data_IF_785768337950
#
_entry.id   IF_785768337950
#
_cell.length_a   1.000
_cell.length_b   1.000
_cell.length_c   1.000
_cell.angle_alpha   90.00
_cell.angle_beta   90.00
_cell.angle_gamma   90.00
#
_symmetry.space_group_name_H-M   'P 1'
#
loop_
_entity.id
_entity.type
_entity.pdbx_description
1 polymer ?
#
# COMPACT_ATOMS: atom_id res chain seq x y z
N UNK A 1 17.10 33.82 -12.44
CA UNK A 1 16.31 32.95 -13.17
C UNK A 1 14.84 33.25 -12.13
N UNK A 2 13.59 33.70 -13.01
CA UNK A 2 12.53 33.61 -12.90
C UNK A 2 12.12 32.30 -12.05
N UNK A 3 11.40 32.55 -10.71
CA UNK A 3 10.51 31.17 -9.92
C UNK A 3 9.24 31.08 -11.01
N UNK A 4 8.90 29.86 -10.78
CA UNK A 4 7.77 28.95 -11.31
C UNK A 4 6.53 30.03 -11.37
N UNK A 5 6.13 30.46 -10.23
CA UNK A 5 5.07 31.58 -9.83
C UNK A 5 5.33 32.54 -11.29
N UNK A 6 6.25 33.28 -10.85
CA UNK A 6 6.48 35.10 -12.11
C UNK A 6 5.87 33.77 -13.91
N UNK A 7 6.38 32.79 -13.66
CA UNK A 7 6.00 32.42 -15.14
C UNK A 7 4.44 31.74 -15.51
N UNK A 8 3.76 31.44 -14.30
CA UNK A 8 2.21 31.38 -14.33
C UNK A 8 1.62 32.63 -14.81
N UNK A 9 1.77 33.50 -14.44
CA UNK A 9 1.66 34.76 -14.57
C UNK A 9 1.68 35.60 -16.40
N UNK A 10 2.85 34.92 -17.14
CA UNK A 10 3.33 35.24 -18.04
C UNK A 10 2.43 35.10 -19.42
N UNK A 11 1.88 35.95 -20.29
CA UNK A 11 1.04 35.40 -21.34
C UNK A 11 1.51 34.45 -22.80
N UNK A 12 2.40 34.05 -22.24
CA UNK A 12 3.21 32.64 -22.91
C UNK A 12 3.69 32.46 -21.94
N UNK A 13 3.13 30.62 -21.70
CA UNK A 13 3.39 29.89 -20.57
C UNK A 13 4.23 28.70 -21.74
N UNK A 14 5.15 28.07 -21.30
CA UNK A 14 5.82 26.72 -21.19
C UNK A 14 5.82 25.73 -20.23
N UNK A 15 4.56 25.40 -19.66
CA UNK A 15 4.03 24.75 -19.00
C UNK A 15 4.08 22.81 -18.99
N UNK A 16 4.38 21.96 -18.16
CA UNK A 16 4.63 20.19 -18.74
C UNK A 16 3.95 20.10 -17.21
N UNK A 17 2.48 19.53 -17.38
CA UNK A 17 1.73 18.20 -16.09
C UNK A 17 2.92 17.45 -15.94
N UNK A 18 3.55 17.44 -15.07
CA UNK A 18 3.62 16.41 -14.62
C UNK A 18 3.29 15.57 -13.49
N UNK A 19 3.49 13.74 -13.67
CA UNK A 19 2.52 13.04 -12.45
C UNK A 19 3.88 12.31 -11.87
N UNK A 20 4.14 12.04 -10.58
CA UNK A 20 4.93 11.34 -9.96
C UNK A 20 4.15 10.49 -8.82
N UNK A 21 3.98 9.17 -9.67
CA UNK A 21 3.91 7.86 -8.88
C UNK A 21 4.63 7.26 -8.22
N UNK A 22 4.52 6.98 -6.66
CA UNK A 22 5.78 6.00 -6.07
C UNK A 22 4.97 4.82 -5.30
N UNK A 23 5.00 3.66 -6.04
CA UNK A 23 4.91 1.84 -5.54
C UNK A 23 5.22 1.90 -3.66
N UNK A 24 4.54 1.32 -3.36
CA UNK A 24 5.15 1.13 -1.58
C UNK A 24 6.26 0.23 -1.99
N UNK A 25 6.85 -0.48 -3.08
CA UNK A 25 7.84 -1.05 -3.15
C UNK A 25 9.02 -0.30 -3.05
N UNK A 26 9.25 1.19 -3.45
CA UNK A 26 9.95 1.95 -3.42
C UNK A 26 10.14 2.35 -5.31
N UNK A 27 9.28 1.66 -5.87
CA UNK A 27 9.83 1.91 -7.10
C UNK A 27 8.73 3.61 -7.39
N UNK A 28 9.61 4.58 -8.59
CA UNK A 28 9.00 5.47 -8.90
C UNK A 28 8.64 5.41 -10.29
N UNK A 29 7.40 6.29 -10.95
CA UNK A 29 7.24 6.29 -11.98
C UNK A 29 7.06 7.88 -12.12
N UNK A 30 7.23 8.45 -13.25
CA UNK A 30 7.09 9.25 -13.76
C UNK A 30 6.63 9.64 -14.90
N UNK A 31 5.59 10.53 -15.33
CA UNK A 31 4.82 10.62 -16.54
C UNK A 31 4.29 12.17 -16.68
N UNK A 32 4.68 12.36 -18.20
CA UNK A 32 4.62 14.00 -18.64
C UNK A 32 3.47 14.29 -20.11
N UNK A 33 2.61 14.81 -19.58
CA UNK A 33 1.87 15.51 -20.51
C UNK A 33 2.71 16.13 -22.24
N UNK A 34 3.88 16.59 -21.58
CA UNK A 34 4.73 17.43 -23.01
C UNK A 34 5.55 16.06 -23.97
N UNK A 35 5.49 16.39 -24.83
CA UNK A 35 5.68 15.59 -26.27
C UNK A 35 6.86 14.68 -25.95
N UNK A 36 7.92 15.46 -24.99
CA UNK A 36 9.49 14.63 -24.91
C UNK A 36 9.49 14.44 -23.34
N UNK A 37 10.28 13.04 -22.71
CA UNK A 37 10.68 12.86 -21.81
C UNK A 37 11.33 14.25 -21.20
N UNK A 38 11.41 14.35 -19.58
CA UNK A 38 11.62 15.42 -19.13
C UNK A 38 12.44 14.81 -17.88
N UNK A 39 13.33 15.24 -16.88
CA UNK A 39 13.57 14.79 -16.40
C UNK A 39 13.71 16.15 -14.87
N UNK A 40 13.18 15.70 -13.84
CA UNK A 40 12.40 16.79 -12.92
C UNK A 40 13.34 16.10 -11.52
N UNK A 41 14.23 16.54 -10.84
CA UNK A 41 14.44 16.23 -9.69
C UNK A 41 15.36 15.30 -9.85
N UNK A 42 15.76 14.63 -10.39
CA UNK A 42 16.94 13.01 -11.12
C UNK A 42 15.95 12.07 -10.97
N UNK A 43 14.44 12.35 -11.31
CA UNK A 43 13.54 11.34 -11.95
C UNK A 43 13.02 11.78 -13.67
N UNK A 44 13.23 10.52 -14.24
CA UNK A 44 12.62 10.97 -15.56
C UNK A 44 11.33 10.85 -15.68
N UNK A 45 10.65 11.35 -16.33
CA UNK A 45 9.49 11.68 -16.56
C UNK A 45 9.42 10.90 -18.11
N UNK A 46 8.51 10.13 -18.28
CA UNK A 46 8.33 9.43 -19.77
C UNK A 46 7.12 10.56 -20.42
N UNK A 47 7.34 10.93 -21.46
CA UNK A 47 6.21 11.40 -22.95
C UNK A 47 5.05 10.29 -22.67
N UNK A 48 3.69 10.79 -21.89
CA UNK A 48 2.75 10.12 -21.81
C UNK A 48 1.42 10.81 -22.10
N UNK A 49 1.25 11.46 -23.15
CA UNK A 49 0.17 12.32 -23.63
C UNK A 49 -1.30 11.80 -23.23
N UNK A 50 -1.51 10.13 -23.17
CA UNK A 50 -2.18 9.72 -23.10
C UNK A 50 -3.14 9.56 -21.58
N UNK A 51 -2.07 9.71 -20.19
CA UNK A 51 -1.90 10.21 -18.85
C UNK A 51 -2.53 11.65 -19.08
N UNK A 52 -3.77 12.05 -19.58
CA UNK A 52 -4.34 13.19 -19.17
C UNK A 52 -5.43 13.58 -18.12
N UNK A 53 -5.49 14.04 -16.93
CA UNK A 53 -6.54 13.84 -15.92
C UNK A 53 -7.73 14.27 -16.39
N UNK A 54 -8.98 13.96 -16.16
CA UNK A 54 -10.07 13.99 -16.58
C UNK A 54 -10.66 15.35 -15.94
N UNK A 55 -10.07 15.13 -14.44
CA UNK A 55 -10.94 16.60 -14.25
C UNK A 55 -9.89 16.58 -12.61
N UNK A 56 -9.75 17.63 -12.13
CA UNK A 56 -8.73 18.11 -10.49
C UNK A 56 -10.24 19.01 -10.06
N UNK A 57 -10.79 18.08 -9.56
CA UNK A 57 -11.46 18.77 -8.31
C UNK A 57 -11.47 19.14 -7.09
N UNK A 58 -11.23 20.45 -6.72
CA UNK A 58 -10.39 20.68 -5.00
C UNK A 58 -11.85 21.22 -4.66
N UNK A 59 -12.60 20.86 -3.43
CA UNK A 59 -13.51 21.38 -2.47
C UNK A 59 -12.70 22.09 -1.17
N UNK A 60 -12.65 23.09 -1.04
CA UNK A 60 -12.46 23.91 0.44
C UNK A 60 -13.07 23.42 1.35
N UNK A 61 -13.78 21.95 1.46
CA UNK A 61 -14.69 21.37 2.78
C UNK A 61 -13.98 19.84 3.33
N UNK A 62 -14.51 19.69 4.75
CA UNK A 62 -13.62 18.41 4.67
C UNK A 62 -13.81 16.96 4.26
N UNK A 63 -14.48 16.87 3.07
CA UNK A 63 -15.30 15.51 2.24
C UNK A 63 -13.82 15.25 1.67
N UNK A 64 -14.30 13.79 1.58
CA UNK A 64 -12.73 13.35 1.42
C UNK A 64 -12.95 13.92 -0.61
N UNK A 65 -11.99 14.62 -1.04
CA UNK A 65 -11.01 14.97 -2.14
C UNK A 65 -11.27 13.51 -2.84
N UNK A 66 -12.59 13.13 -3.78
CA UNK A 66 -12.41 11.99 -4.12
C UNK A 66 -11.56 12.97 -6.24
N UNK A 67 -10.83 12.22 -5.88
CA UNK A 67 -10.48 12.53 -7.69
C UNK A 67 -10.29 11.25 -8.58
N UNK A 68 -11.10 11.07 -9.67
CA UNK A 68 -11.08 10.23 -10.30
C UNK A 68 -10.40 10.39 -11.75
N UNK A 69 -8.70 9.52 -11.14
CA UNK A 69 -7.92 9.36 -12.54
C UNK A 69 -8.11 8.57 -13.44
N UNK A 70 -8.76 8.91 -14.58
CA UNK A 70 -8.24 7.71 -15.62
C UNK A 70 -6.88 8.24 -16.34
N UNK A 71 -6.44 6.85 -17.12
CA UNK A 71 -4.99 7.14 -17.02
C UNK A 71 -5.15 5.76 -19.15
N UNK A 72 -4.40 6.12 -19.68
CA UNK A 72 -4.15 4.95 -20.51
C UNK A 72 -3.28 4.03 -20.05
N UNK A 73 -3.61 3.00 -20.28
CA UNK A 73 -2.44 1.53 -20.08
C UNK A 73 -1.20 2.30 -21.23
N UNK A 74 -0.06 2.72 -21.06
CA UNK A 74 0.70 2.45 -21.80
C UNK A 74 1.22 1.36 -21.03
N UNK A 75 1.54 0.26 -22.39
CA UNK A 75 2.03 -1.12 -21.60
C UNK A 75 3.52 -1.12 -21.04
N UNK A 76 4.13 0.23 -21.16
CA UNK A 76 5.86 -0.03 -20.89
C UNK A 76 5.80 -0.05 -19.48
N UNK A 77 5.15 0.85 -18.64
CA UNK A 77 5.06 1.60 -17.56
C UNK A 77 3.82 1.39 -16.28
N UNK A 78 3.03 0.76 -16.99
CA UNK A 78 2.08 0.58 -15.89
C UNK A 78 1.20 -0.69 -16.56
N UNK A 79 1.44 -2.28 -16.43
CA UNK A 79 0.80 -3.26 -17.19
C UNK A 79 -0.15 -3.52 -16.25
N UNK A 80 -0.80 -4.09 -17.15
CA UNK A 80 -2.29 -5.38 -16.71
C UNK A 80 -1.79 -6.19 -15.54
N UNK A 81 -0.73 -6.46 -15.36
CA UNK A 81 -0.16 -7.69 -14.93
C UNK A 81 0.22 -7.04 -13.50
N UNK A 82 0.64 -6.02 -13.89
CA UNK A 82 1.65 -5.33 -12.10
C UNK A 82 -0.33 -4.64 -11.29
N UNK A 83 -1.18 -4.71 -11.95
CA UNK A 83 -2.60 -4.00 -11.34
C UNK A 83 -3.15 -5.00 -11.10
N UNK A 84 -2.99 -5.95 -11.98
CA UNK A 84 -4.15 -7.28 -11.18
C UNK A 84 -3.18 -8.16 -10.15
N UNK A 85 -1.88 -7.72 -10.07
CA UNK A 85 -0.95 -8.06 -8.66
C UNK A 85 -0.91 -7.35 -7.90
N UNK A 86 -1.97 -6.18 -7.51
CA UNK A 86 -2.01 -4.54 -6.70
C UNK A 86 -0.59 -4.02 -6.05
N UNK A 87 0.01 -3.98 -7.38
CA UNK A 87 1.60 -3.54 -7.19
C UNK A 87 0.84 -2.11 -6.89
N UNK A 88 0.05 -1.21 -7.46
CA UNK A 88 0.17 0.52 -7.62
C UNK A 88 -1.20 0.57 -6.32
N UNK A 89 -1.58 -0.41 -5.28
CA UNK A 89 -2.49 -0.03 -4.35
C UNK A 89 -2.11 0.49 -3.21
N UNK A 90 -2.81 1.25 -2.78
CA UNK A 90 -1.91 2.72 -2.03
C UNK A 90 -0.88 3.43 -2.33
N UNK A 91 -0.26 3.39 -3.68
CA UNK A 91 0.87 4.21 -4.36
C UNK A 91 0.64 5.59 -4.11
N UNK A 92 1.19 6.21 -3.86
CA UNK A 92 1.53 7.76 -3.79
C UNK A 92 1.88 8.40 -4.87
N UNK A 93 0.38 9.04 -5.34
CA UNK A 93 0.35 10.23 -6.58
C UNK A 93 0.88 11.56 -6.27
N UNK A 94 1.60 12.40 -6.69
CA UNK A 94 1.58 14.21 -7.14
C UNK A 94 1.49 14.42 -8.33
N UNK A 95 0.78 15.09 -8.84
CA UNK A 95 0.31 16.11 -9.70
C UNK A 95 1.24 17.30 -9.53
N UNK A 96 1.71 17.78 -10.58
CA UNK A 96 2.50 19.14 -10.21
C UNK A 96 2.80 19.58 -11.61
N UNK A 97 2.90 21.20 -11.51
CA UNK A 97 3.44 21.52 -13.40
C UNK A 97 4.96 21.82 -13.24
N UNK A 98 5.70 21.85 -14.14
CA UNK A 98 7.34 22.28 -14.17
C UNK A 98 6.85 23.11 -15.37
N UNK A 99 7.98 24.48 -15.69
CA UNK A 99 8.66 24.90 -16.97
C UNK A 99 9.39 23.91 -17.70
N UNK A 100 8.94 23.45 -18.70
CA UNK A 100 9.36 21.99 -19.22
C UNK A 100 11.17 22.60 -20.04
N UNK A 101 11.28 24.31 -20.22
CA UNK A 101 12.58 24.71 -20.68
C UNK A 101 13.57 24.37 -19.56
N UNK A 102 13.06 24.21 -18.79
CA UNK A 102 14.04 24.39 -17.16
C UNK A 102 13.14 23.68 -15.95
N UNK A 103 13.12 22.33 -16.14
CA UNK A 103 11.86 21.28 -15.09
C UNK A 103 12.77 21.58 -13.91
N UNK A 104 13.94 21.58 -13.04
CA UNK A 104 14.14 22.10 -12.21
C UNK A 104 14.35 23.07 -11.68
N UNK A 105 13.66 24.30 -12.13
CA UNK A 105 13.67 26.04 -11.61
C UNK A 105 12.37 26.02 -10.53
N UNK A 106 11.48 24.68 -10.30
CA UNK A 106 10.24 24.90 -9.48
C UNK A 106 9.25 24.01 -9.66
N UNK A 107 8.77 23.44 -8.84
CA UNK A 107 7.27 22.57 -9.28
C UNK A 107 6.17 23.13 -8.70
N UNK A 108 4.89 23.34 -9.22
CA UNK A 108 3.90 23.57 -8.88
C UNK A 108 3.09 22.87 -8.71
N UNK A 109 2.79 22.12 -7.29
CA UNK A 109 2.00 21.12 -6.52
C UNK A 109 0.28 21.56 -7.17
N UNK A 110 -0.67 20.53 -7.84
CA UNK A 110 -1.70 20.93 -8.10
C UNK A 110 -2.64 19.65 -7.34
N UNK A 111 -2.39 18.84 -7.37
CA UNK A 111 -2.73 17.67 -6.12
C UNK A 111 -1.46 16.16 -6.09
N UNK A 112 -2.17 16.42 -4.38
CA UNK A 112 -1.37 14.43 -4.37
C UNK A 112 -2.16 14.06 -2.97
N UNK A 113 -2.15 12.59 -3.16
CA UNK A 113 -2.76 11.77 -2.77
C UNK A 113 -2.35 10.02 -2.90
N UNK A 114 -3.45 9.35 -2.68
CA UNK A 114 -3.19 7.54 -2.48
C UNK A 114 -3.97 7.19 -3.53
N UNK A 115 -3.61 6.14 -4.38
CA UNK A 115 -4.10 5.47 -5.44
C UNK A 115 -5.07 4.53 -4.08
N UNK A 116 -6.41 4.45 -4.58
CA UNK A 116 -7.38 3.26 -4.35
C UNK A 116 -6.83 1.66 -4.46
N UNK A 117 -7.60 0.91 -4.57
CA UNK A 117 -8.09 -0.30 -5.42
C UNK A 117 -8.06 -0.13 -6.85
N UNK A 118 -7.07 -0.24 -7.45
CA UNK A 118 -7.17 -0.18 -9.06
C UNK A 118 -7.79 -1.25 -9.89
N UNK A 119 -9.20 -0.81 -10.30
CA UNK A 119 -9.46 -2.26 -11.41
C UNK A 119 -9.00 -1.60 -12.95
N UNK A 120 -8.63 -2.21 -13.36
CA UNK A 120 -8.26 -2.76 -15.10
C UNK A 120 -9.78 -2.91 -15.67
N UNK A 121 -9.85 -1.93 -16.29
CA UNK A 121 -11.43 -1.68 -17.26
C UNK A 121 -11.23 -3.51 -18.12
N UNK A 122 -12.50 -4.20 -18.33
CA UNK A 122 -12.45 -5.68 -18.64
C UNK A 122 -11.95 -5.71 -20.22
N UNK A 123 -11.16 -5.05 -20.77
CA UNK A 123 -10.30 -4.96 -21.79
C UNK A 123 -8.94 -4.36 -21.26
N UNK A 124 -8.22 -5.34 -22.19
CA UNK A 124 -6.85 -4.98 -22.15
C UNK A 124 -6.09 -3.70 -22.64
N UNK A 125 -7.11 -2.62 -23.55
CA UNK A 125 -6.87 -1.69 -24.48
C UNK A 125 -7.85 -0.90 -23.83
N UNK A 126 -8.74 -0.75 -22.77
CA UNK A 126 -9.53 -0.04 -21.89
C UNK A 126 -8.38 0.48 -21.15
N UNK A 127 -8.13 1.48 -21.00
CA UNK A 127 -7.26 2.36 -19.64
C UNK A 127 -7.67 1.84 -18.30
N UNK A 128 -6.94 2.02 -17.46
CA UNK A 128 -7.08 1.81 -16.04
C UNK A 128 -7.60 3.49 -15.45
N UNK A 129 -8.85 2.98 -14.70
CA UNK A 129 -9.47 4.03 -13.87
C UNK A 129 -9.05 3.56 -12.14
N UNK A 130 -8.29 4.70 -11.28
CA UNK A 130 -8.31 4.61 -10.64
C UNK A 130 -8.56 5.72 -9.63
N UNK A 131 -9.32 5.53 -8.84
CA UNK A 131 -9.77 7.00 -7.87
C UNK A 131 -8.20 7.46 -6.67
N UNK A 132 -8.51 8.44 -7.51
CA UNK A 132 -7.17 8.79 -6.37
C UNK A 132 -8.27 9.72 -4.75
N UNK A 133 -7.54 8.52 -3.47
CA UNK A 133 -8.22 9.91 -2.45
C UNK A 133 -6.75 10.55 -2.17
N UNK A 134 -7.70 12.01 -1.56
CA UNK A 134 -6.75 13.18 -1.56
C UNK A 134 -6.15 12.97 0.31
N UNK A 135 -5.58 14.21 0.50
CA UNK A 135 -5.33 14.30 2.04
C UNK A 135 -5.91 13.93 3.08
N UNK A 136 -7.16 14.54 2.62
CA UNK A 136 -8.40 14.60 3.91
C UNK A 136 -9.09 12.85 3.92
N UNK A 137 -8.76 11.75 3.03
CA UNK A 137 -9.33 10.87 3.40
C UNK A 137 -8.18 10.23 4.79
N UNK A 138 -7.26 10.88 5.12
CA UNK A 138 -6.85 10.49 6.48
C UNK A 138 -7.68 10.89 7.68
N UNK A 139 -8.17 11.67 7.85
CA UNK A 139 -9.32 12.27 8.87
C UNK A 139 -10.51 11.60 8.85
N UNK A 140 -11.32 11.00 7.95
CA UNK A 140 -11.70 9.59 8.17
C UNK A 140 -11.85 9.04 9.03
N UNK A 141 -10.24 8.74 9.23
CA UNK A 141 -9.90 7.19 10.49
C UNK A 141 -10.33 7.76 11.59
N UNK A 142 -11.30 6.55 12.07
CA UNK A 142 -11.71 6.56 13.73
C UNK A 142 -10.47 6.68 14.46
N UNK A 143 -10.24 8.01 15.01
CA UNK A 143 -8.62 8.50 15.83
C UNK A 143 -9.05 8.05 16.68
N UNK A 144 -10.17 7.41 17.90
CA UNK A 144 -10.20 6.64 19.25
C UNK A 144 -10.48 4.89 18.87
N UNK A 145 -9.32 4.62 20.07
CA UNK A 145 -9.42 3.27 20.14
C UNK A 145 -10.64 2.80 20.76
N UNK A 146 -10.89 1.90 19.95
CA UNK A 146 -12.43 0.45 20.10
C UNK A 146 -11.76 0.06 21.77
N UNK A 147 -11.99 -0.13 22.43
CA UNK A 147 -12.47 -1.01 23.75
C UNK A 147 -12.68 -2.16 22.77
N UNK A 148 -11.76 -3.19 23.67
CA UNK A 148 -12.11 -4.60 22.80
C UNK A 148 -11.08 -5.98 23.66
N UNK A 149 -11.67 -6.90 23.57
CA UNK A 149 -10.77 -8.16 23.98
C UNK A 149 -9.30 -8.54 23.46
N UNK A 150 -9.49 -7.88 22.45
CA UNK A 150 -8.26 -8.11 21.32
C UNK A 150 -7.12 -7.24 21.57
N UNK A 151 -5.74 -7.65 21.04
CA UNK A 151 -4.50 -6.56 21.65
C UNK A 151 -4.45 -5.84 20.02
N UNK A 152 -4.84 -4.68 19.95
CA UNK A 152 -4.91 -3.27 19.19
C UNK A 152 -3.24 -3.35 18.72
N UNK A 153 -2.37 -3.47 19.37
CA UNK A 153 -0.93 -3.24 18.11
C UNK A 153 -0.86 -4.45 17.96
N UNK A 154 0.18 -4.10 16.57
CA UNK A 154 1.50 -4.66 15.63
C UNK A 154 2.18 -5.45 16.24
N UNK A 155 2.72 -6.53 16.09
CA UNK A 155 3.00 -7.12 16.94
C UNK A 155 4.85 -6.97 16.64
N UNK A 156 5.75 -6.00 17.45
CA UNK A 156 6.93 -5.48 17.50
C UNK A 156 6.73 -3.90 17.17
N UNK A 157 5.53 -3.62 17.19
CA UNK A 157 5.18 -2.04 17.24
C UNK A 157 6.37 -1.60 17.90
N UNK A 158 5.86 0.05 18.47
CA UNK A 158 6.37 0.97 19.72
C UNK A 158 5.53 0.48 21.07
N UNK A 159 4.08 0.02 21.03
CA UNK A 159 3.42 -0.27 22.07
C UNK A 159 3.64 -1.88 22.30
N UNK A 160 3.96 -2.50 21.27
CA UNK A 160 3.85 -3.92 22.07
C UNK A 160 5.21 -4.04 22.33
N UNK A 161 6.11 -3.84 21.80
CA UNK A 161 7.93 -3.52 22.22
C UNK A 161 8.61 -5.28 21.95
N UNK A 162 7.86 -6.04 21.56
CA UNK A 162 8.57 -7.57 20.96
C UNK A 162 9.45 -7.07 19.87
N UNK A 163 10.93 -7.49 20.35
CA UNK A 163 12.15 -7.52 19.59
C UNK A 163 11.64 -8.39 18.04
N UNK A 164 11.80 -7.94 17.05
CA UNK A 164 11.50 -8.76 15.97
C UNK A 164 12.33 -10.13 15.62
N UNK A 165 13.44 -9.57 16.02
CA UNK A 165 14.75 -10.25 15.96
C UNK A 165 14.78 -12.09 16.27
N UNK A 166 14.83 -12.64 15.47
CA UNK A 166 14.70 -13.91 15.51
C UNK A 166 12.89 -14.53 15.62
N UNK A 167 11.96 -13.51 14.95
CA UNK A 167 10.78 -13.71 14.59
C UNK A 167 10.56 -13.75 13.05
N UNK A 168 11.74 -13.68 12.23
CA UNK A 168 11.53 -13.19 11.00
C UNK A 168 12.51 -14.66 10.39
N UNK A 169 11.98 -15.08 9.16
CA UNK A 169 12.61 -16.23 8.74
C UNK A 169 12.80 -15.28 7.28
N UNK A 170 13.94 -15.52 6.43
CA UNK A 170 14.12 -15.33 4.82
C UNK A 170 14.72 -17.15 4.62
N UNK A 171 13.35 -17.29 3.06
CA UNK A 171 13.49 -18.80 3.51
C UNK A 171 12.94 -18.89 1.70
N UNK A 172 13.45 -19.88 0.73
CA UNK A 172 13.00 -19.72 -0.69
C UNK A 172 11.71 -20.48 -0.11
N UNK A 173 10.78 -20.00 -1.35
CA UNK A 173 9.63 -20.07 -1.72
C UNK A 173 9.03 -20.76 -2.69
N UNK A 174 8.04 -21.33 -3.33
CA UNK A 174 6.92 -21.64 -4.35
C UNK A 174 5.66 -21.59 -4.31
N UNK A 175 5.02 -20.91 -4.97
CA UNK A 175 3.41 -20.37 -4.66
C UNK A 175 2.66 -20.87 -5.97
N UNK A 176 1.58 -21.18 -5.63
CA UNK A 176 0.59 -21.88 -6.61
C UNK A 176 -0.90 -21.07 -6.02
N UNK A 177 -2.14 -21.73 -7.35
CA UNK A 177 -3.42 -21.70 -6.45
C UNK A 177 -3.33 -22.46 -4.95
N UNK A 178 -2.85 -23.49 -4.87
CA UNK A 178 -2.72 -24.44 -3.28
C UNK A 178 -1.83 -23.57 -2.41
N UNK A 179 -1.95 -22.20 -2.40
CA UNK A 179 -1.24 -21.20 -0.99
C UNK A 179 0.55 -21.60 -1.69
N UNK A 180 0.94 -21.41 -0.33
CA UNK A 180 2.77 -21.14 -0.50
C UNK A 180 3.60 -21.67 -0.07
N UNK A 181 3.98 -22.68 -0.21
CA UNK A 181 5.48 -23.74 -0.32
C UNK A 181 6.54 -23.16 0.53
N UNK A 182 7.12 -22.99 1.64
CA UNK A 182 8.01 -22.45 2.21
C UNK A 182 9.22 -23.32 2.63
N UNK A 183 10.60 -23.40 2.30
CA UNK A 183 11.80 -24.28 2.48
C UNK A 183 11.92 -23.73 4.43
N UNK A 184 11.40 -23.67 5.35
CA UNK A 184 11.24 -23.22 6.43
C UNK A 184 11.87 -23.94 7.76
N UNK A 185 12.71 -23.60 8.47
CA UNK A 185 13.46 -23.88 9.74
C UNK A 185 12.59 -24.28 10.80
N UNK A 186 11.23 -23.08 10.74
CA UNK A 186 10.44 -23.17 11.60
C UNK A 186 8.98 -23.52 11.33
N UNK A 187 7.80 -23.68 12.24
CA UNK A 187 6.38 -24.14 12.07
C UNK A 187 5.69 -22.92 11.55
N UNK A 188 5.39 -23.32 10.33
CA UNK A 188 4.25 -22.41 9.68
C UNK A 188 3.74 -22.22 10.19
N UNK A 189 2.81 -22.72 11.27
CA UNK A 189 1.75 -22.14 12.08
C UNK A 189 2.67 -20.85 13.17
N UNK A 190 3.23 -21.23 13.36
CA UNK A 190 4.13 -19.73 13.74
C UNK A 190 4.12 -18.40 13.27
N UNK A 191 3.57 -18.76 11.98
CA UNK A 191 3.93 -17.35 10.85
C UNK A 191 2.33 -16.66 10.34
N UNK A 192 1.11 -18.01 11.10
CA UNK A 192 -0.26 -17.63 11.05
C UNK A 192 -0.76 -16.52 11.47
N UNK A 193 -1.41 -15.29 11.45
CA UNK A 193 -1.66 -13.96 11.66
C UNK A 193 -0.27 -12.58 11.32
N UNK A 194 0.78 -13.26 10.39
CA UNK A 194 1.92 -12.39 10.17
C UNK A 194 2.00 -12.21 8.81
N UNK A 195 3.15 -12.04 8.24
CA UNK A 195 3.35 -11.57 6.89
C UNK A 195 4.42 -12.27 5.97
N UNK A 196 4.14 -12.15 4.92
CA UNK A 196 5.19 -12.67 3.75
C UNK A 196 5.48 -11.37 3.07
N UNK A 197 6.70 -11.22 2.90
CA UNK A 197 6.67 -10.41 1.76
C UNK A 197 7.98 -11.30 0.89
N UNK A 198 7.24 -10.92 -0.84
CA UNK A 198 8.31 -11.36 -1.56
C UNK A 198 9.58 -10.66 -1.87
N UNK A 199 11.07 -11.13 -1.89
CA UNK A 199 12.42 -10.62 -1.95
C UNK A 199 13.08 -9.97 -3.42
N UNK A 200 12.68 -11.18 -4.49
CA UNK A 200 12.89 -11.23 -5.54
C UNK A 200 11.87 -11.69 -6.35
N UNK A 201 12.39 -10.97 -7.43
CA UNK A 201 11.33 -11.65 -9.25
C UNK A 201 10.47 -11.32 -9.12
N UNK A 202 9.26 -11.35 -10.36
CA UNK A 202 8.49 -10.68 -10.83
C UNK A 202 7.51 -10.38 -9.77
N UNK A 203 7.10 -10.71 -9.01
CA UNK A 203 6.46 -10.57 -7.49
C UNK A 203 7.38 -9.36 -5.91
N UNK A 204 8.20 -9.17 -6.49
CA UNK A 204 9.20 -8.46 -5.41
C UNK A 204 8.75 -7.58 -5.39
N UNK A 205 8.26 -7.20 -3.34
CA UNK A 205 7.59 -6.31 -2.91
C UNK A 205 6.07 -6.34 -2.66
N UNK A 206 5.69 -7.37 -3.06
CA UNK A 206 4.24 -7.82 -2.52
C UNK A 206 4.40 -8.63 -1.12
N UNK A 207 3.33 -7.61 -0.79
CA UNK A 207 3.27 -8.32 0.47
C UNK A 207 1.79 -9.24 0.62
N UNK A 208 1.37 -10.07 1.53
CA UNK A 208 0.46 -11.02 1.86
C UNK A 208 0.16 -11.40 3.32
N UNK A 209 -0.99 -11.40 3.92
CA UNK A 209 -1.03 -11.95 5.21
C UNK A 209 -1.52 -13.22 5.57
N UNK A 210 -0.93 -13.99 6.28
CA UNK A 210 -0.45 -15.43 5.95
C UNK A 210 -2.06 -15.86 6.84
N UNK A 211 -3.17 -16.28 6.11
CA UNK A 211 -4.13 -16.82 7.02
C UNK A 211 -4.28 -17.84 7.69
N UNK A 212 -3.24 -18.94 7.10
CA UNK A 212 -3.56 -20.27 7.67
C UNK A 212 -2.63 -21.13 7.12
N UNK A 213 -2.36 -22.55 7.76
CA UNK A 213 -1.57 -23.53 7.16
C UNK A 213 -2.37 -24.71 6.76
N UNK A 214 -2.64 -25.27 5.44
CA UNK A 214 -3.12 -26.16 4.84
C UNK A 214 -2.09 -27.29 4.26
N UNK A 215 -2.25 -28.34 4.40
CA UNK A 215 -1.57 -29.45 3.40
C UNK A 215 -0.13 -29.28 4.11
N UNK A 216 0.66 -28.09 4.65
CA UNK A 216 2.17 -28.15 4.79
C UNK A 216 2.40 -26.52 3.84
N UNK A 217 1.15 -26.20 3.44
CA UNK A 217 1.49 -24.95 2.80
C UNK A 217 0.72 -23.52 3.62
N UNK A 218 1.37 -21.98 3.74
CA UNK A 218 0.67 -20.89 3.76
C UNK A 218 -0.43 -20.67 3.36
N UNK A 219 -1.46 -20.43 3.81
CA UNK A 219 -2.62 -20.14 2.94
C UNK A 219 -2.56 -18.17 3.16
N UNK A 220 -2.66 -18.17 2.13
CA UNK A 220 -2.56 -15.86 2.19
C UNK A 220 -3.86 -15.42 2.16
N UNK A 221 -4.35 -14.34 2.53
CA UNK A 221 -5.57 -13.49 2.23
C UNK A 221 -5.53 -13.20 0.42
N UNK A 222 -4.76 -13.30 -0.32
CA UNK A 222 -4.72 -13.50 -2.14
C UNK A 222 -4.13 -14.56 -2.47
N UNK A 223 -4.23 -14.80 -3.63
CA UNK A 223 -3.45 -15.97 -4.05
C UNK A 223 -2.01 -15.12 -4.90
N UNK A 224 -0.70 -15.99 -4.56
CA UNK A 224 0.82 -15.36 -4.53
C UNK A 224 0.92 -16.68 -5.82
N UNK A 225 1.24 -16.76 -6.92
CA UNK A 225 2.40 -17.61 -7.76
C UNK A 225 3.37 -17.00 -7.39
N UNK A 226 4.68 -17.93 -7.53
CA UNK A 226 5.49 -17.88 -7.20
C UNK A 226 6.76 -18.91 -7.72
N UNK A 227 7.40 -18.68 -8.59
CA UNK A 227 8.18 -19.15 -9.09
C UNK A 227 8.98 -20.25 -7.94
N UNK A 228 10.00 -21.68 -8.73
CA UNK A 228 10.76 -22.07 -7.38
C UNK A 228 11.89 -21.34 -7.04
N UNK A 229 11.76 -21.65 -6.08
CA UNK A 229 13.14 -21.21 -4.98
C UNK A 229 12.91 -19.40 -5.14
N UNK A 230 11.93 -18.98 -4.99
CA UNK A 230 11.91 -17.17 -4.91
C UNK A 230 11.95 -17.38 -3.39
N UNK A 231 12.92 -16.22 -3.61
CA UNK A 231 13.62 -15.65 -1.76
C UNK A 231 12.11 -14.69 -1.47
N UNK A 232 11.68 -15.17 -0.02
CA UNK A 232 10.57 -14.65 0.97
C UNK A 232 11.11 -14.28 2.91
N UNK A 233 10.80 -12.99 2.34
CA UNK A 233 10.62 -12.90 4.28
C UNK A 233 9.29 -13.09 4.82
N UNK A 234 9.50 -13.72 5.79
CA UNK A 234 8.34 -14.11 6.87
C UNK A 234 8.28 -13.39 7.94
N UNK A 235 7.10 -12.70 8.74
CA UNK A 235 7.74 -12.60 9.98
C UNK A 235 6.54 -13.23 10.85
N UNK A 236 7.27 -13.40 12.19
CA UNK A 236 5.64 -14.31 12.60
C UNK A 236 4.45 -13.89 12.94
N UNK A 237 3.33 -14.25 13.08
CA UNK A 237 2.12 -13.43 13.73
C UNK A 237 1.56 -13.66 14.75
N UNK A 238 0.58 -12.79 15.44
CA UNK A 238 0.23 -12.90 16.31
C UNK A 238 -1.13 -12.72 15.99
N UNK A 239 -2.06 -13.52 16.86
CA UNK A 239 -3.73 -13.53 16.60
C UNK A 239 -3.99 -12.22 17.69
N UNK A 240 -3.54 -11.70 18.05
CA UNK A 240 -4.11 -10.68 18.83
C UNK A 240 -4.77 -11.18 20.01
N UNK A 241 -4.37 -12.09 21.00
CA UNK A 241 -5.25 -13.47 22.05
C UNK A 241 -4.02 -12.69 23.51
N UNK A 242 -4.52 -12.12 24.71
CA UNK A 242 -4.65 -12.29 25.51
C UNK A 242 -3.47 -13.39 26.22
N UNK A 243 -3.92 -14.74 26.11
CA UNK A 243 -3.22 -15.85 26.11
C UNK A 243 -2.16 -16.49 25.45
N UNK A 244 -1.74 -16.08 24.40
CA UNK A 244 -1.06 -16.07 23.09
C UNK A 244 0.25 -14.79 23.31
N UNK A 245 -0.16 -13.76 23.59
CA UNK A 245 0.73 -12.57 24.51
C UNK A 245 1.27 -13.20 25.47
N UNK A 246 0.24 -13.83 26.20
CA UNK A 246 1.63 -14.24 27.35
C UNK A 246 2.29 -15.49 27.52
N UNK A 247 1.63 -16.18 26.76
CA UNK A 247 2.48 -17.83 26.48
C UNK A 247 3.44 -17.89 25.88
N UNK A 248 3.46 -17.35 24.18
CA UNK A 248 4.11 -17.07 23.32
C UNK A 248 5.25 -16.21 23.28
N UNK A 249 5.13 -14.65 23.70
CA UNK A 249 5.42 -14.10 23.60
C UNK A 249 6.07 -13.50 24.87
N UNK A 250 5.67 -13.85 26.42
CA UNK A 250 5.78 -13.57 27.22
C UNK A 250 5.88 -11.68 27.53
N UNK A 251 4.38 -11.40 27.06
CA UNK A 251 4.49 -10.12 26.88
C UNK A 251 3.22 -9.43 27.57
N UNK A 252 2.32 -9.71 28.49
CA UNK A 252 1.45 -9.51 28.50
C UNK A 252 1.26 -7.53 29.59
N UNK A 253 2.54 -7.75 30.02
CA UNK A 253 2.59 -6.41 30.96
C UNK A 253 1.92 -5.33 29.51
N UNK A 254 2.56 -5.76 27.76
CA UNK A 254 2.61 -4.62 27.23
C UNK A 254 1.14 -4.94 26.21
N UNK A 255 0.43 -5.74 26.94
CA UNK A 255 -1.07 -6.14 26.07
C UNK A 255 -1.96 -4.97 26.02
N UNK A 256 -2.42 -4.18 24.99
CA UNK A 256 -3.56 -3.39 24.32
C UNK A 256 -4.87 -3.61 24.26
N UNK A 257 -5.02 -4.21 24.78
CA UNK A 257 -6.71 -4.83 24.67
C UNK A 257 -6.85 -4.94 26.05
N UNK A 258 -7.84 -5.19 26.56
CA UNK A 258 -9.11 -5.59 27.43
C UNK A 258 -9.59 -7.04 27.69
N UNK A 259 -8.49 -8.08 27.71
CA UNK A 259 -9.11 -9.34 27.82
C UNK A 259 -10.23 -9.85 28.91
N UNK A 260 -10.77 -9.05 29.63
CA UNK A 260 -11.88 -9.55 31.06
C UNK A 260 -13.06 -8.28 30.48
N UNK A 261 -13.18 -7.93 29.22
CA UNK A 261 -14.31 -7.42 29.42
C UNK A 261 -15.45 -8.22 28.91
N UNK A 262 -16.28 -7.67 29.84
CA UNK A 262 -17.78 -8.28 29.74
C UNK A 262 -18.07 -8.40 28.68
N UNK A 263 -19.20 -9.52 27.98
CA UNK A 263 -19.37 -9.41 26.59
C UNK A 263 -21.08 -8.92 26.87
N UNK A 264 -21.80 -8.28 25.89
CA UNK A 264 -23.10 -7.84 26.15
C UNK A 264 -24.10 -8.91 26.89
N UNK A 265 -23.65 -9.91 26.70
CA UNK A 265 -24.61 -11.18 27.14
C UNK A 265 -24.36 -10.44 28.83
N UNK A 266 -23.41 -10.60 29.23
CA UNK A 266 -23.78 -9.88 31.27
C UNK A 266 -23.96 -8.65 31.24
N UNK A 267 -24.58 -7.86 30.50
CA UNK A 267 -25.44 -6.68 30.36
C UNK A 267 -26.82 -7.34 30.82
N UNK A 268 -27.42 -8.63 30.02
CA UNK A 268 -28.60 -8.99 30.03
C UNK A 268 -28.57 -9.75 31.73
N UNK A 269 -27.62 -10.28 32.06
CA UNK A 269 -27.65 -10.94 33.55
C UNK A 269 -28.20 -9.84 34.20
N UNK A 270 -29.26 -10.95 34.78
CA UNK A 270 -30.21 -10.42 35.53
C UNK A 270 -29.52 -11.08 37.09
N UNK A 271 -28.99 -10.33 38.46
CA UNK A 271 -28.07 -11.15 39.08
C UNK A 271 -29.29 -11.80 40.23
N UNK A 272 -29.61 -13.34 40.13
CA UNK A 272 -29.89 -14.10 41.14
C UNK A 272 -30.51 -15.14 40.13
N UNK A 273 -30.58 -16.35 39.72
CA UNK A 273 -31.16 -17.46 40.19
C UNK A 273 -29.57 -18.68 40.24
#
# INVERSE_FOLDING_TARGET
MAALGDRLTADLTWLALCWRVVRRDGVALGFTTHDRALTVAGLRFESAPGIAPSAVVGNDDLEVDTMDVAGALTADAISAADLAAGRFDGAAVRLFLVDWRDPDAGQQLLARGTLGAVDAGGDADSGFVATLRGPTAALTVTAIESYAPECRTELGDRRCRIAMRGRTLRAPAHGDDGGVAVAAAMALEDFVEGRLRVLDGVMAGIERRIIGVAAGRLQLDEPLALAAATPVQLWQGCDKRFATCRSRFDNAANFRGEPHVPGNDMLTRFGGV
#
